data_IF_789596091814
#
_entry.id   IF_789596091814
#
_cell.length_a   1.000
_cell.length_b   1.000
_cell.length_c   1.000
_cell.angle_alpha   90.00
_cell.angle_beta   90.00
_cell.angle_gamma   90.00
#
_symmetry.space_group_name_H-M   'P 1'
#
loop_
_entity.id
_entity.type
_entity.pdbx_description
1 polymer ?
#
# COMPACT_ATOMS: atom_id res chain seq x y z
N UNK A 1 10.39 -12.23 -15.89
CA UNK A 1 8.91 -12.45 -15.36
C UNK A 1 7.76 -12.18 -16.23
N UNK A 2 6.70 -13.62 -16.75
CA UNK A 2 5.95 -13.12 -17.86
C UNK A 2 4.78 -11.66 -17.38
N UNK A 3 4.57 -11.39 -18.22
CA UNK A 3 3.45 -10.26 -17.98
C UNK A 3 2.01 -10.64 -17.17
N UNK A 4 1.80 -12.12 -17.32
CA UNK A 4 0.41 -13.00 -16.55
C UNK A 4 1.08 -13.13 -15.55
N UNK A 5 1.92 -13.45 -15.13
CA UNK A 5 2.52 -13.94 -13.49
C UNK A 5 2.55 -12.36 -12.91
N UNK A 6 3.24 -11.58 -13.56
CA UNK A 6 3.54 -9.84 -12.75
C UNK A 6 1.19 -9.90 -12.36
N UNK A 7 1.21 -9.43 -13.32
CA UNK A 7 -0.40 -9.33 -12.84
C UNK A 7 -1.72 -10.02 -12.01
N UNK A 8 -1.02 -11.34 -12.22
CA UNK A 8 -1.62 -12.45 -10.47
C UNK A 8 -0.69 -12.03 -9.30
N UNK A 9 0.22 -12.05 -9.09
CA UNK A 9 0.85 -11.47 -8.23
C UNK A 9 0.94 -10.33 -7.61
N UNK A 10 0.48 -9.14 -8.36
CA UNK A 10 -0.22 -7.89 -8.14
C UNK A 10 -1.35 -7.74 -7.49
N UNK A 11 -2.31 -8.67 -8.28
CA UNK A 11 -3.75 -9.28 -7.94
C UNK A 11 -3.83 -9.35 -6.26
N UNK A 12 -2.83 -10.88 -6.09
CA UNK A 12 -2.68 -11.13 -5.09
C UNK A 12 -2.38 -10.16 -3.94
N UNK A 13 -1.18 -9.16 -4.14
CA UNK A 13 -1.10 -8.28 -3.01
C UNK A 13 -2.24 -7.29 -2.95
N UNK A 14 -3.21 -6.68 -4.22
CA UNK A 14 -4.49 -5.87 -3.86
C UNK A 14 -5.72 -6.52 -3.24
N UNK A 15 -5.77 -8.38 -3.12
CA UNK A 15 -6.16 -8.86 -2.21
C UNK A 15 -6.05 -8.89 -1.21
N UNK A 16 -4.94 -9.17 -0.79
CA UNK A 16 -4.66 -8.73 0.82
C UNK A 16 -4.72 -7.40 1.60
N UNK A 17 -4.16 -6.05 0.28
CA UNK A 17 -4.64 -4.71 0.44
C UNK A 17 -6.71 -4.90 1.22
N UNK A 18 -7.00 -5.51 -0.03
CA UNK A 18 -8.77 -5.34 0.07
C UNK A 18 -8.91 -6.12 2.03
N UNK A 19 -8.57 -7.47 2.00
CA UNK A 19 -8.97 -7.81 3.09
C UNK A 19 -8.65 -7.04 4.57
N UNK A 20 -7.34 -6.50 4.17
CA UNK A 20 -7.15 -5.65 5.39
C UNK A 20 -7.31 -4.15 5.64
N UNK A 21 -7.63 -3.77 4.66
CA UNK A 21 -8.67 -2.51 4.96
C UNK A 21 -10.22 -2.75 4.86
N UNK A 22 -10.79 -3.66 4.47
CA UNK A 22 -12.23 -4.43 5.18
C UNK A 22 -11.86 -4.86 6.96
N UNK A 23 -11.18 -5.49 7.12
CA UNK A 23 -10.68 -5.90 8.26
C UNK A 23 -10.55 -4.46 9.38
N UNK A 24 -9.93 -3.58 9.00
CA UNK A 24 -9.78 -1.76 9.47
C UNK A 24 -11.14 -1.22 9.93
N UNK A 25 -12.28 -1.62 8.67
CA UNK A 25 -13.23 -0.66 8.90
C UNK A 25 -14.09 -1.42 9.79
N UNK A 26 -13.86 -2.90 9.57
CA UNK A 26 -14.62 -3.51 10.79
C UNK A 26 -14.58 -3.34 12.33
N UNK A 27 -13.64 -3.12 12.52
CA UNK A 27 -12.53 -2.99 13.89
C UNK A 27 -12.96 -1.75 14.15
N UNK A 28 -13.06 -0.97 13.47
CA UNK A 28 -13.18 0.74 13.66
C UNK A 28 -14.85 0.22 14.10
N UNK A 29 -15.80 0.17 13.27
CA UNK A 29 -17.23 0.26 14.28
C UNK A 29 -17.39 -1.37 15.42
N UNK A 30 -16.53 -1.88 15.71
CA UNK A 30 -16.71 -2.98 16.82
C UNK A 30 -16.45 -3.10 17.65
N UNK A 31 -15.02 -1.91 17.98
CA UNK A 31 -14.27 -1.67 19.54
C UNK A 31 -14.54 -0.07 19.70
N UNK A 32 -15.34 0.74 20.83
CA UNK A 32 -15.63 1.26 20.67
C UNK A 32 -14.47 2.60 21.73
N UNK A 33 -13.09 1.53 22.10
CA UNK A 33 -12.62 2.19 23.33
C UNK A 33 -11.11 2.94 22.69
N UNK A 34 -11.09 2.95 21.16
CA UNK A 34 -9.72 3.26 20.25
C UNK A 34 -10.27 4.78 20.14
N UNK A 35 -11.66 5.12 20.36
CA UNK A 35 -11.89 6.28 19.08
C UNK A 35 -11.06 7.60 18.28
N UNK A 36 -10.20 8.20 18.89
CA UNK A 36 -9.82 9.21 18.56
C UNK A 36 -8.56 9.08 17.37
N UNK A 37 -7.67 8.36 17.83
CA UNK A 37 -6.34 8.16 16.67
C UNK A 37 -6.31 6.99 15.91
N UNK A 38 -7.53 6.02 15.83
CA UNK A 38 -7.35 4.97 15.01
C UNK A 38 -8.18 5.18 14.23
N UNK A 39 -8.87 5.84 13.39
CA UNK A 39 -10.57 5.84 13.00
C UNK A 39 -9.61 6.35 11.33
N UNK A 40 -8.55 7.31 11.41
CA UNK A 40 -7.85 7.39 10.50
C UNK A 40 -6.94 6.71 9.56
N UNK A 41 -6.69 5.48 10.28
CA UNK A 41 -5.72 4.57 9.79
C UNK A 41 -6.60 3.22 8.59
N UNK A 42 -7.91 2.96 8.71
CA UNK A 42 -8.77 2.33 7.54
C UNK A 42 -8.29 3.26 6.66
N UNK A 43 -8.83 4.51 6.71
CA UNK A 43 -8.88 5.61 5.57
C UNK A 43 -7.22 5.26 4.82
N UNK A 44 -6.25 5.42 5.45
CA UNK A 44 -4.82 4.97 4.77
C UNK A 44 -4.88 3.72 4.24
N UNK A 45 -5.17 3.21 5.17
CA UNK A 45 -5.49 1.48 4.20
C UNK A 45 -6.02 1.26 3.12
N UNK A 46 -7.12 2.41 2.92
CA UNK A 46 -7.75 2.42 1.62
C UNK A 46 -7.37 3.01 0.64
N UNK A 47 -6.23 4.42 0.68
CA UNK A 47 -5.52 4.83 0.11
C UNK A 47 -4.42 4.01 -0.32
N UNK A 48 -3.67 3.06 0.25
CA UNK A 48 -3.26 1.86 -0.31
C UNK A 48 -3.44 0.94 -1.32
N UNK A 49 -4.74 0.57 -0.91
CA UNK A 49 -5.79 -0.74 -1.64
C UNK A 49 -5.71 0.39 -2.76
N UNK A 50 -6.54 1.78 -2.90
CA UNK A 50 -6.61 2.50 -4.29
C UNK A 50 -5.29 2.45 -5.30
N UNK A 51 -4.07 2.48 -4.38
CA UNK A 51 -2.82 2.72 -5.28
C UNK A 51 -2.64 1.09 -5.64
N UNK A 52 -2.64 -0.05 -4.98
CA UNK A 52 -2.83 -1.09 -5.88
C UNK A 52 -3.56 -1.44 -6.89
N UNK A 53 -5.07 -0.56 -6.99
CA UNK A 53 -5.90 -1.26 -7.76
C UNK A 53 -5.33 -0.52 -9.16
N UNK A 54 -4.90 0.74 -9.43
CA UNK A 54 -4.19 1.66 -10.15
C UNK A 54 -2.95 0.64 -10.56
N UNK A 55 -2.19 -0.07 -9.59
CA UNK A 55 -0.93 -0.83 -10.10
C UNK A 55 -1.40 -2.03 -10.94
N UNK A 56 -2.39 -3.04 -10.47
CA UNK A 56 -3.31 -4.12 -11.00
C UNK A 56 -3.76 -3.03 -12.41
N UNK A 57 -4.36 -2.16 -12.74
CA UNK A 57 -5.03 -1.81 -13.85
C UNK A 57 -3.78 -1.37 -15.40
N UNK A 58 -2.44 -1.56 -14.07
CA UNK A 58 -1.49 -1.32 -15.29
C UNK A 58 -1.05 0.59 -15.13
N UNK A 59 -1.17 1.01 -14.42
CA UNK A 59 -1.17 2.49 -14.49
C UNK A 59 -0.09 2.67 -13.61
N UNK A 60 1.01 3.54 -14.62
CA UNK A 60 2.27 3.60 -13.98
C UNK A 60 2.23 4.44 -12.85
N UNK A 61 2.07 5.74 -12.87
CA UNK A 61 1.78 6.71 -11.90
C UNK A 61 1.27 6.25 -10.81
N UNK A 62 0.87 5.30 -10.31
CA UNK A 62 -0.24 4.56 -9.11
C UNK A 62 1.03 3.82 -8.83
N UNK A 63 2.11 2.93 -9.70
CA UNK A 63 3.62 2.46 -9.28
C UNK A 63 4.72 3.46 -8.72
N UNK A 64 4.59 5.13 -8.87
CA UNK A 64 5.48 5.86 -8.39
C UNK A 64 4.65 5.98 -7.45
N UNK A 65 3.67 6.19 -7.46
CA UNK A 65 2.69 7.12 -6.06
C UNK A 65 3.07 6.03 -4.92
N UNK A 66 2.79 4.50 -5.38
CA UNK A 66 2.96 3.62 -3.91
C UNK A 66 4.37 3.93 -3.93
N UNK A 67 5.59 3.89 -4.60
CA UNK A 67 7.09 4.00 -3.76
C UNK A 67 7.18 5.02 -2.94
N UNK A 68 6.31 6.69 -3.49
CA UNK A 68 6.66 7.81 -2.40
C UNK A 68 6.02 7.33 -1.30
N UNK A 69 4.96 6.85 -1.38
CA UNK A 69 4.11 6.70 0.18
C UNK A 69 4.54 6.33 1.22
N UNK A 70 4.73 5.13 0.42
CA UNK A 70 6.04 4.23 1.78
C UNK A 70 7.28 4.49 1.68
N UNK A 71 8.04 5.37 0.74
CA UNK A 71 9.21 6.37 1.72
C UNK A 71 8.69 7.07 2.30
N UNK A 72 7.40 8.27 2.35
CA UNK A 72 6.99 8.84 3.18
C UNK A 72 6.47 7.59 4.74
N UNK A 73 5.91 6.86 4.98
CA UNK A 73 5.99 6.11 5.76
C UNK A 73 7.25 5.68 6.37
N UNK A 74 7.89 5.38 5.59
CA UNK A 74 9.35 5.30 6.69
C UNK A 74 10.03 6.26 6.86
N UNK A 75 9.66 7.19 6.23
CA UNK A 75 10.27 8.73 7.17
C UNK A 75 9.74 8.87 8.19
N UNK A 76 8.21 9.23 8.28
CA UNK A 76 7.45 9.27 9.04
C UNK A 76 8.18 8.06 10.31
N UNK A 77 8.34 7.09 10.09
CA UNK A 77 8.48 5.94 10.75
C UNK A 77 9.90 6.20 11.54
N UNK A 78 11.16 6.64 11.02
CA UNK A 78 12.04 7.04 11.43
C UNK A 78 12.69 8.35 12.19
N UNK A 79 11.81 9.26 11.94
CA UNK A 79 11.46 10.65 12.90
C UNK A 79 10.54 10.77 13.59
N UNK A 80 9.54 10.18 14.12
CA UNK A 80 8.71 10.50 14.72
C UNK A 80 7.91 8.79 15.22
N UNK A 81 8.84 7.52 15.66
CA UNK A 81 8.74 6.79 15.98
C UNK A 81 8.16 6.58 17.51
N UNK A 82 8.81 7.66 18.23
CA UNK A 82 8.21 7.69 19.45
C UNK A 82 6.64 9.05 19.56
N UNK A 83 6.30 9.32 18.94
CA UNK A 83 5.06 10.30 18.78
C UNK A 83 3.70 9.53 18.65
N UNK A 84 2.76 9.79 19.55
CA UNK A 84 1.59 9.13 18.27
C UNK A 84 1.49 8.93 16.89
N UNK A 85 2.07 9.92 16.22
CA UNK A 85 1.50 10.63 14.83
C UNK A 85 2.51 9.59 14.40
N UNK A 86 3.94 9.18 14.71
CA UNK A 86 4.61 7.53 14.20
C UNK A 86 3.94 6.51 14.27
N UNK A 87 3.36 6.41 14.97
CA UNK A 87 2.25 5.09 15.72
C UNK A 87 0.82 4.91 14.68
N UNK A 88 0.46 6.02 14.20
CA UNK A 88 -0.98 5.93 13.48
C UNK A 88 -0.29 5.93 11.89
N UNK A 89 0.52 6.83 11.45
CA UNK A 89 1.26 7.25 10.08
C UNK A 89 2.61 6.20 9.27
N UNK A 90 3.12 5.56 10.68
CA UNK A 90 4.50 5.29 10.22
C UNK A 90 4.44 3.54 10.21
N UNK A 91 3.07 3.15 10.60
CA UNK A 91 2.71 1.24 10.63
C UNK A 91 1.66 0.97 9.74
N UNK A 92 1.51 1.86 8.96
CA UNK A 92 0.03 1.66 8.48
C UNK A 92 0.25 -0.35 7.90
N UNK A 93 0.97 -0.42 7.30
CA UNK A 93 1.30 -1.80 6.07
C UNK A 93 2.94 -2.16 6.98
N UNK A 94 3.73 -1.26 7.00
CA UNK A 94 5.07 -2.18 7.73
C UNK A 94 5.17 -3.31 8.36
N UNK A 95 6.14 -4.00 7.77
CA UNK A 95 7.12 -4.18 6.63
C UNK A 95 7.03 -4.87 5.98
N UNK A 96 5.66 -5.23 5.46
CA UNK A 96 4.80 -5.84 4.31
C UNK A 96 5.18 -4.77 3.09
N UNK A 97 4.87 -3.76 3.25
CA UNK A 97 5.03 -2.84 2.15
C UNK A 97 6.65 -2.54 1.90
N UNK A 98 7.50 -2.70 1.94
CA UNK A 98 9.28 -3.04 1.63
C UNK A 98 9.01 -3.80 0.69
N UNK A 99 8.90 -5.65 1.40
CA UNK A 99 8.53 -6.19 0.57
C UNK A 99 7.73 -6.01 -0.76
N UNK A 100 6.06 -5.39 -0.84
CA UNK A 100 5.74 -5.18 -1.76
C UNK A 100 6.35 -4.40 -2.98
N UNK A 101 7.05 -3.28 -2.52
CA UNK A 101 7.87 -2.40 -3.04
C UNK A 101 9.52 -2.69 -3.45
N UNK A 102 9.41 -3.85 -3.18
CA UNK A 102 10.46 -4.45 -3.95
C UNK A 102 10.22 -5.85 -4.78
N UNK A 103 8.85 -6.32 -4.72
CA UNK A 103 7.85 -6.81 -6.10
C UNK A 103 7.55 -6.25 -7.05
N UNK A 104 7.20 -4.78 -6.30
CA UNK A 104 6.86 -4.10 -7.32
C UNK A 104 8.09 -3.31 -8.58
N UNK A 105 9.09 -3.17 -7.73
CA UNK A 105 10.53 -2.93 -8.82
C UNK A 105 10.90 -3.80 -9.72
N UNK A 106 11.04 -5.03 -8.90
CA UNK A 106 11.01 -6.32 -9.95
C UNK A 106 9.65 -7.07 -11.13
N UNK A 107 8.68 -6.57 -10.90
CA UNK A 107 7.72 -6.71 -11.77
C UNK A 107 7.21 -5.18 -12.85
N UNK A 108 7.98 -4.05 -12.77
CA UNK A 108 7.92 -2.53 -13.01
C UNK A 108 7.06 -3.09 -14.55
N UNK A 109 8.83 -3.23 -15.09
CA UNK A 109 8.32 -3.74 -16.75
C UNK A 109 7.51 -4.88 -16.98
N UNK A 110 7.15 -5.93 -16.69
CA UNK A 110 6.40 -6.64 -17.09
C UNK A 110 4.78 -5.93 -16.57
N UNK A 111 4.47 -5.20 -15.88
CA UNK A 111 3.57 -4.96 -15.40
C UNK A 111 2.89 -3.74 -16.02
N UNK A 112 3.74 -2.82 -16.91
CA UNK A 112 3.40 -1.36 -17.12
C UNK A 112 4.01 -1.44 -18.61
N UNK A 113 4.70 -2.35 -19.32
CA UNK A 113 5.10 -2.12 -20.56
C UNK A 113 6.40 -1.41 -20.88
N UNK A 114 7.13 -1.44 -21.77
CA UNK A 114 8.30 -0.90 -22.37
C UNK A 114 7.39 0.69 -22.96
N UNK A 115 7.35 1.99 -22.90
CA UNK A 115 7.20 2.59 -23.68
C UNK A 115 8.15 2.22 -24.99
N UNK A 116 7.82 1.40 -26.14
CA UNK A 116 8.22 2.21 -27.80
C UNK A 116 7.37 3.29 -27.62
N UNK A 117 7.95 4.25 -27.82
CA UNK A 117 7.79 5.40 -28.39
C UNK A 117 6.68 4.90 -29.90
N UNK A 118 5.19 5.53 -28.80
CA UNK A 118 4.40 5.25 -30.17
C UNK A 118 3.91 7.11 -30.27
#
# INVERSE_FOLDING_TARGET
MNPSLSRVIAGIILLFHLFITAHGFYTMFSDYQTWEQMMIHPFLQLLFTLIWSGIWMGKRVFGFAYFLVVLFEILIRVFFIKSSFGKVFGDIFFPADLIFTGLMIIMYKPLFGERSTQ
#
